data_IF_013403968707
#
_entry.id   IF_013403968707
#
_cell.length_a   1.000
_cell.length_b   1.000
_cell.length_c   1.000
_cell.angle_alpha   90.00
_cell.angle_beta   90.00
_cell.angle_gamma   90.00
#
_symmetry.space_group_name_H-M   'P 1'
#
loop_
_entity.id
_entity.type
_entity.pdbx_description
1 polymer ?
#
# COMPACT_ATOMS: atom_id res chain seq x y z
N UNK A 1 -10.34 -7.64 6.48
CA UNK A 1 -9.78 -6.46 6.36
C UNK A 1 -9.75 -5.62 6.90
N UNK A 2 -8.63 -4.98 7.20
CA UNK A 2 -8.57 -4.06 8.28
C UNK A 2 -8.07 -2.57 8.05
N UNK A 3 -8.48 -1.74 8.77
CA UNK A 3 -8.00 -0.22 8.39
C UNK A 3 -6.24 -0.62 9.56
N UNK A 4 -5.52 -0.03 8.45
CA UNK A 4 -4.00 -0.29 9.24
C UNK A 4 -3.17 1.36 9.52
N UNK A 5 -4.43 2.37 8.70
CA UNK A 5 -3.63 3.73 8.87
C UNK A 5 -4.95 4.75 8.64
N UNK A 6 -5.32 5.79 8.97
CA UNK A 6 -6.10 6.66 8.17
C UNK A 6 -5.37 8.27 8.77
N UNK A 7 -5.96 8.64 7.46
CA UNK A 7 -5.10 10.33 7.12
C UNK A 7 -6.50 10.97 6.81
N UNK A 8 -5.89 13.04 6.92
CA UNK A 8 -6.87 13.57 6.52
C UNK A 8 -6.39 14.19 5.32
N UNK A 9 -6.42 14.72 4.71
CA UNK A 9 -6.67 15.40 3.68
C UNK A 9 -7.74 16.16 3.35
N UNK A 10 -7.17 17.43 3.34
CA UNK A 10 -8.29 18.70 3.48
C UNK A 10 -10.18 17.90 4.46
N UNK A 11 -10.37 18.06 3.31
CA UNK A 11 -11.79 17.45 4.20
C UNK A 11 -11.97 15.79 3.78
N UNK A 12 -10.80 15.32 2.91
CA UNK A 12 -11.56 13.84 2.73
C UNK A 12 -10.70 12.68 3.38
N UNK A 13 -10.89 11.60 3.77
CA UNK A 13 -10.16 10.91 4.98
C UNK A 13 -9.80 9.95 3.68
N UNK A 14 -8.50 9.76 4.37
CA UNK A 14 -7.86 8.47 3.43
C UNK A 14 -7.51 7.46 4.10
N UNK A 15 -7.81 6.49 3.84
CA UNK A 15 -8.07 4.69 4.46
C UNK A 15 -6.52 3.85 3.84
N UNK A 16 -6.29 3.65 4.64
CA UNK A 16 -5.03 2.49 4.14
C UNK A 16 -5.90 0.96 4.62
N UNK A 17 -6.06 0.50 3.76
CA UNK A 17 -6.84 -1.22 4.30
C UNK A 17 -5.26 -2.17 3.76
N UNK A 18 -5.84 -3.33 4.62
CA UNK A 18 -4.52 -4.72 4.38
C UNK A 18 -5.90 -5.75 4.94
N UNK A 19 -5.74 -6.55 3.09
CA UNK A 19 -6.38 -7.98 3.23
C UNK A 19 -5.33 -8.99 3.44
N UNK A 20 -5.65 -10.05 4.00
CA UNK A 20 -5.25 -11.35 3.93
C UNK A 20 -4.95 -11.92 2.36
N UNK A 21 -3.98 -12.44 1.94
CA UNK A 21 -4.12 -12.86 0.71
C UNK A 21 -3.60 -14.42 0.73
N UNK A 22 -3.88 -14.47 1.91
CA UNK A 22 -3.15 -16.15 1.80
C UNK A 22 -1.51 -16.97 1.96
N UNK A 23 -1.27 -17.93 1.92
CA UNK A 23 -0.25 -18.10 2.81
C UNK A 23 0.80 -17.98 1.73
N UNK A 24 0.91 -17.99 0.39
CA UNK A 24 2.00 -17.25 -0.59
C UNK A 24 2.20 -15.28 -0.53
N UNK A 25 0.88 -14.86 0.09
CA UNK A 25 1.12 -13.63 -0.22
C UNK A 25 0.12 -12.95 1.08
N UNK A 26 0.77 -12.70 2.68
CA UNK A 26 -0.09 -12.82 3.23
C UNK A 26 -0.75 -11.56 3.57
N UNK A 27 -0.38 -10.35 2.76
CA UNK A 27 -0.88 -8.95 2.81
C UNK A 27 -0.42 -8.12 1.54
N UNK A 28 -1.93 -7.74 1.16
CA UNK A 28 -2.24 -6.73 0.28
C UNK A 28 -3.07 -5.54 0.51
N UNK A 29 -3.25 -4.45 0.04
CA UNK A 29 -3.47 -3.19 0.26
C UNK A 29 -4.19 -2.33 -0.73
N UNK A 30 -5.01 -1.84 0.08
CA UNK A 30 -5.77 -0.96 -0.91
C UNK A 30 -6.01 0.85 -0.14
N UNK A 31 -5.93 1.69 -0.71
CA UNK A 31 -6.76 2.66 -0.50
C UNK A 31 -8.10 3.23 -0.69
N UNK A 32 -8.63 3.73 0.22
CA UNK A 32 -9.85 4.25 -0.08
C UNK A 32 -10.24 5.97 0.49
N UNK A 33 -10.89 6.79 -0.59
CA UNK A 33 -11.10 8.05 -0.08
C UNK A 33 -12.17 8.21 0.28
N UNK A 34 -12.65 8.70 1.26
CA UNK A 34 -14.11 9.32 1.44
C UNK A 34 -13.81 10.56 1.35
N UNK A 35 -15.01 11.46 0.40
CA UNK A 35 -14.83 12.92 0.36
C UNK A 35 -16.66 13.51 1.55
N UNK A 36 -16.64 14.20 1.59
CA UNK A 36 -17.64 14.62 2.29
C UNK A 36 -19.09 14.60 1.88
N UNK A 37 -18.99 14.21 0.76
CA UNK A 37 -20.24 14.39 -0.09
C UNK A 37 -20.70 12.91 0.37
N UNK A 38 -19.85 11.84 0.12
CA UNK A 38 -20.04 10.04 0.48
C UNK A 38 -19.41 9.49 -0.62
N UNK A 39 -18.66 10.34 -1.40
CA UNK A 39 -18.25 10.06 -2.19
C UNK A 39 -16.69 8.69 -2.11
N UNK A 40 -16.68 8.03 -2.86
CA UNK A 40 -15.80 6.85 -2.13
C UNK A 40 -14.97 6.92 -3.90
N UNK A 41 -13.64 6.63 -3.85
CA UNK A 41 -12.82 6.23 -4.73
C UNK A 41 -11.92 5.38 -3.79
N UNK A 42 -11.63 4.49 -4.49
CA UNK A 42 -10.97 3.47 -4.18
C UNK A 42 -9.89 3.07 -5.49
N UNK A 43 -8.26 2.73 -4.37
CA UNK A 43 -7.13 2.59 -5.59
C UNK A 43 -7.17 1.24 -6.26
N UNK A 44 -6.66 0.68 -6.76
CA UNK A 44 -6.08 -0.84 -7.10
C UNK A 44 -5.67 -1.28 -6.15
N UNK A 45 -5.51 -2.73 -5.63
CA UNK A 45 -4.71 -3.25 -5.01
C UNK A 45 -3.58 -3.24 -4.88
N UNK A 46 -2.40 -3.51 -4.15
CA UNK A 46 -1.45 -3.26 -4.56
C UNK A 46 -0.48 -4.17 -3.22
N UNK A 47 0.78 -4.36 -3.27
CA UNK A 47 1.78 -4.50 -2.04
C UNK A 47 3.06 -5.77 -2.73
N UNK A 48 3.81 -5.81 -1.61
CA UNK A 48 4.57 -7.19 -2.24
C UNK A 48 4.45 -8.33 -2.02
N UNK A 49 3.33 -8.20 -0.95
CA UNK A 49 2.75 -9.54 -0.20
C UNK A 49 3.24 -9.24 1.23
N UNK A 50 4.18 -8.51 1.34
CA UNK A 50 5.36 -7.85 2.89
C UNK A 50 3.95 -7.33 3.83
N UNK A 51 3.82 -7.37 4.97
CA UNK A 51 3.07 -6.96 5.99
C UNK A 51 3.73 -6.13 6.41
N UNK A 52 5.22 -5.61 6.53
CA UNK A 52 5.83 -5.16 7.07
C UNK A 52 5.87 -3.93 6.20
N UNK A 53 5.64 -2.39 6.66
CA UNK A 53 4.98 -1.39 5.68
C UNK A 53 5.26 -0.34 6.70
N UNK A 54 5.93 0.49 5.81
CA UNK A 54 6.43 2.22 6.74
C UNK A 54 5.45 2.90 5.45
N UNK A 55 4.28 3.23 6.33
CA UNK A 55 3.29 4.52 5.66
C UNK A 55 3.77 6.02 5.98
N UNK A 56 3.78 7.26 5.12
CA UNK A 56 4.14 8.29 5.33
C UNK A 56 3.53 9.70 4.65
N UNK A 57 3.06 10.76 5.54
CA UNK A 57 1.91 11.39 4.95
C UNK A 57 2.14 13.00 4.54
N UNK A 58 2.45 13.22 3.59
CA UNK A 58 2.23 14.80 2.87
C UNK A 58 1.17 15.35 2.49
N UNK A 59 0.03 16.33 3.21
CA UNK A 59 -0.95 16.91 2.64
C UNK A 59 -0.81 17.09 1.63
N UNK A 60 0.19 17.24 1.01
CA UNK A 60 0.36 18.20 -0.86
C UNK A 60 0.65 17.24 -1.62
N UNK A 61 1.48 15.84 -1.17
CA UNK A 61 1.58 14.82 -2.36
C UNK A 61 0.94 13.76 -2.11
N UNK A 62 0.64 13.26 -0.94
CA UNK A 62 -0.59 12.33 -0.46
C UNK A 62 0.06 10.91 0.30
N UNK A 63 0.04 10.27 0.00
CA UNK A 63 -0.02 8.79 1.19
C UNK A 63 1.31 7.97 0.44
N UNK A 64 2.59 7.83 1.23
CA UNK A 64 3.57 7.14 0.21
C UNK A 64 3.80 5.55 1.47
N UNK A 65 3.60 4.77 0.73
CA UNK A 65 3.89 3.74 1.50
C UNK A 65 5.20 2.75 1.01
N UNK A 66 6.28 2.60 1.59
CA UNK A 66 7.69 1.69 1.76
C UNK A 66 7.16 0.52 2.01
N UNK A 67 7.61 -0.48 1.18
CA UNK A 67 7.81 -1.48 1.85
C UNK A 67 8.85 -2.77 0.92
N UNK A 68 9.26 -3.77 2.30
CA UNK A 68 9.75 -4.53 1.50
C UNK A 68 9.83 -5.42 0.55
N UNK A 69 10.29 -6.67 -0.20
CA UNK A 69 9.95 -7.42 -0.49
C UNK A 69 9.79 -8.80 0.03
N UNK A 70 8.96 -9.57 -0.45
CA UNK A 70 8.27 -10.53 -0.03
C UNK A 70 8.77 -11.57 -0.61
N UNK A 71 9.15 -13.38 -0.17
CA UNK A 71 9.03 -14.42 -0.98
C UNK A 71 8.63 -15.55 -0.08
N UNK A 72 7.64 -16.51 -0.33
CA UNK A 72 6.93 -17.27 0.06
C UNK A 72 8.15 -18.12 0.79
N UNK A 73 7.19 -19.23 1.79
CA UNK A 73 8.15 -20.08 2.75
C UNK A 73 9.17 -21.61 2.08
N UNK A 74 8.25 -21.54 0.89
CA UNK A 74 9.47 -22.49 -0.49
C UNK A 74 9.99 -21.97 -0.88
N UNK A 75 10.63 -20.76 -0.80
CA UNK A 75 11.93 -19.92 -1.75
C UNK A 75 13.01 -20.25 -1.24
N UNK A 76 14.43 -20.55 -1.59
CA UNK A 76 15.24 -20.44 -0.88
C UNK A 76 15.63 -19.25 -0.14
N UNK A 77 16.81 -19.75 0.91
CA UNK A 77 16.96 -18.45 1.97
C UNK A 77 17.50 -17.54 1.12
N UNK A 78 18.15 -17.56 0.29
CA UNK A 78 19.16 -16.60 -0.27
C UNK A 78 17.87 -15.69 -0.90
N UNK A 79 16.93 -16.16 -1.50
CA UNK A 79 16.05 -15.01 -2.09
C UNK A 79 14.90 -14.89 -1.49
N UNK A 80 14.80 -15.20 -0.42
CA UNK A 80 13.78 -14.32 1.12
C UNK A 80 14.80 -13.28 1.39
N UNK A 81 16.32 -13.75 1.25
CA UNK A 81 16.88 -12.10 2.40
C UNK A 81 17.23 -11.35 1.09
N UNK A 82 17.26 -11.88 -0.10
CA UNK A 82 17.45 -10.65 -1.30
C UNK A 82 15.96 -9.93 -1.10
N UNK A 83 14.85 -10.55 -0.97
CA UNK A 83 13.52 -9.76 -1.48
C UNK A 83 13.15 -9.08 -0.07
N UNK A 84 13.63 -9.19 1.39
CA UNK A 84 14.03 -8.55 2.37
C UNK A 84 14.63 -7.29 2.65
N UNK A 85 15.43 -7.38 1.32
CA UNK A 85 16.51 -5.66 1.22
C UNK A 85 15.90 -5.10 -0.03
N UNK A 86 15.31 -5.37 -0.65
CA UNK A 86 14.13 -4.65 -2.06
C UNK A 86 13.43 -3.84 -1.23
N UNK A 87 13.30 -2.72 -1.33
CA UNK A 87 12.40 -1.74 -1.20
C UNK A 87 11.20 -1.47 -2.40
N UNK A 88 10.00 -1.21 -2.13
CA UNK A 88 9.31 -0.91 -3.33
C UNK A 88 8.01 0.81 -2.41
N UNK A 89 8.11 1.27 -3.39
CA UNK A 89 7.69 2.88 -2.95
C UNK A 89 6.95 3.12 -3.62
N UNK A 90 5.40 2.48 -3.04
CA UNK A 90 4.11 2.93 -3.34
C UNK A 90 3.46 4.77 -2.95
N UNK A 91 3.25 5.71 -3.66
CA UNK A 91 2.53 6.55 -3.95
C UNK A 91 0.96 6.71 -4.10
N UNK A 92 -0.05 7.05 -3.20
CA UNK A 92 -1.32 7.41 -3.46
C UNK A 92 -1.70 8.88 -3.15
N UNK A 93 -1.85 9.23 -4.23
CA UNK A 93 -2.47 11.05 -4.26
C UNK A 93 -3.60 11.39 -3.92
N UNK A 94 -4.17 10.67 -3.39
CA UNK A 94 -5.62 10.95 -3.21
C UNK A 94 -6.42 11.61 -4.06
N UNK A 95 -6.09 11.48 -5.19
CA UNK A 95 -7.03 11.82 -6.61
C UNK A 95 -7.36 10.98 -7.48
N UNK A 96 -7.11 9.43 -6.91
CA UNK A 96 -7.16 8.41 -7.94
C UNK A 96 -5.60 7.85 -8.42
N UNK A 97 -4.62 8.45 -8.42
CA UNK A 97 -3.80 8.17 -8.92
C UNK A 97 -2.64 7.28 -7.84
N UNK A 98 -2.39 5.99 -8.38
CA UNK A 98 -1.49 5.00 -7.48
C UNK A 98 -0.28 5.29 -8.11
N UNK A 99 1.06 4.38 -7.87
CA UNK A 99 2.23 4.81 -8.64
C UNK A 99 2.80 3.96 -7.70
N UNK A 100 4.25 2.91 -8.45
CA UNK A 100 4.87 2.21 -7.79
C UNK A 100 5.80 1.96 -8.59
N UNK A 101 7.07 2.87 -7.81
CA UNK A 101 8.56 3.32 -7.72
C UNK A 101 8.25 4.28 -8.64
N UNK A 102 7.52 5.20 -8.93
CA UNK A 102 7.05 6.55 -9.91
C UNK A 102 6.33 5.87 -10.91
N UNK A 103 5.81 4.97 -11.27
CA UNK A 103 5.17 3.97 -12.49
C UNK A 103 3.69 4.24 -12.63
N UNK A 104 2.94 4.30 -13.18
CA UNK A 104 1.53 4.37 -12.49
C UNK A 104 1.09 2.92 -12.39
N UNK A 105 0.25 2.50 -11.35
CA UNK A 105 -0.65 1.16 -11.42
C UNK A 105 -1.96 1.24 -11.72
N UNK A 106 -2.55 0.34 -12.76
CA UNK A 106 -3.31 0.25 -13.42
C UNK A 106 -4.57 -1.25 -12.51
#
# INVERSE_FOLDING_TARGET
MDIVANYEMGATDVLLLQSSGGTACPAQFRFINISPGGVLRVSPEFGTCSDIIYPTFDPKVGVTVAMVGFRGPGEPAAEQRKAAMTKTVYLWDGQGRLSENGKPVR
#
